data_IF_040398515490
#
_entry.id   IF_040398515490
#
_cell.length_a   1.000
_cell.length_b   1.000
_cell.length_c   1.000
_cell.angle_alpha   90.00
_cell.angle_beta   90.00
_cell.angle_gamma   90.00
#
_symmetry.space_group_name_H-M   'P 1'
#
loop_
_entity.id
_entity.type
_entity.pdbx_description
1 polymer ?
#
# COMPACT_ATOMS: atom_id res chain seq x y z
N UNK A 1 -0.67 45.98 -18.59
CA UNK A 1 0.20 46.01 -20.18
C UNK A 1 1.52 45.49 -19.81
N UNK A 2 2.00 45.18 -20.94
CA UNK A 2 3.44 44.36 -21.43
C UNK A 2 4.00 43.23 -20.46
N UNK A 3 3.77 41.86 -21.26
CA UNK A 3 4.64 40.56 -20.91
C UNK A 3 6.27 41.09 -21.26
N UNK A 4 7.47 40.67 -21.38
CA UNK A 4 7.79 39.05 -21.12
C UNK A 4 8.69 38.53 -20.21
N UNK A 5 9.27 37.57 -20.10
CA UNK A 5 9.17 36.30 -20.62
C UNK A 5 9.39 35.21 -19.84
N UNK A 6 9.36 33.71 -19.37
CA UNK A 6 10.24 32.52 -20.84
C UNK A 6 11.49 32.54 -20.63
N UNK A 7 12.05 31.34 -20.03
CA UNK A 7 12.79 31.06 -19.31
C UNK A 7 13.17 29.48 -19.17
N UNK A 8 13.72 28.19 -19.34
CA UNK A 8 14.43 28.08 -20.57
C UNK A 8 14.33 26.74 -20.90
N UNK A 9 14.30 26.21 -22.44
CA UNK A 9 13.80 25.30 -22.86
C UNK A 9 15.38 24.45 -23.00
N UNK A 10 15.50 23.33 -21.97
CA UNK A 10 16.74 22.69 -22.04
C UNK A 10 16.81 21.74 -23.12
N UNK A 11 16.51 21.65 -24.28
CA UNK A 11 17.49 21.25 -25.56
C UNK A 11 18.17 20.10 -25.25
N UNK A 12 17.89 18.60 -25.77
CA UNK A 12 18.31 17.46 -25.91
C UNK A 12 18.14 17.98 -27.35
N UNK A 13 19.73 17.29 -28.26
CA UNK A 13 20.53 17.27 -29.66
C UNK A 13 19.59 16.49 -30.51
N UNK A 14 19.63 17.78 -31.59
CA UNK A 14 19.52 17.43 -33.30
C UNK A 14 20.30 16.42 -34.10
N UNK A 15 20.08 15.96 -34.46
CA UNK A 15 20.65 15.02 -35.79
C UNK A 15 22.00 14.63 -35.26
N UNK A 16 22.41 12.92 -35.91
CA UNK A 16 21.85 12.25 -36.88
C UNK A 16 21.73 10.59 -36.23
N UNK A 17 20.81 9.90 -36.70
CA UNK A 17 20.80 8.62 -36.53
C UNK A 17 19.57 8.02 -35.47
N UNK A 18 18.82 8.48 -35.17
CA UNK A 18 17.98 7.42 -34.11
C UNK A 18 17.75 6.25 -34.58
N UNK A 19 18.31 5.10 -34.21
CA UNK A 19 17.57 3.66 -33.74
C UNK A 19 16.76 3.43 -33.21
N UNK A 20 15.20 2.60 -33.40
CA UNK A 20 14.27 3.08 -32.53
C UNK A 20 14.43 1.79 -31.52
N UNK A 21 15.31 2.32 -30.48
CA UNK A 21 15.38 1.51 -28.59
C UNK A 21 15.10 2.73 -27.57
N UNK A 22 13.78 3.38 -27.89
CA UNK A 22 12.75 3.94 -26.32
C UNK A 22 12.84 2.56 -26.00
N UNK A 23 13.54 1.97 -24.95
CA UNK A 23 13.13 1.09 -24.55
C UNK A 23 12.61 1.47 -23.24
N UNK A 24 11.38 1.71 -22.68
CA UNK A 24 11.14 2.44 -21.39
C UNK A 24 12.31 1.58 -20.21
N UNK A 25 12.77 2.30 -19.82
CA UNK A 25 13.46 2.47 -18.19
C UNK A 25 12.58 1.56 -17.70
N UNK A 26 13.28 -0.05 -17.34
CA UNK A 26 12.72 -0.67 -16.38
C UNK A 26 11.90 0.26 -15.28
N UNK A 27 10.45 -0.12 -14.90
CA UNK A 27 9.32 0.44 -14.51
C UNK A 27 10.14 1.52 -12.64
N UNK A 28 10.68 2.42 -12.87
CA UNK A 28 11.14 2.65 -11.61
C UNK A 28 9.43 3.26 -10.56
N UNK A 29 9.20 2.03 -9.73
CA UNK A 29 7.87 1.79 -9.12
C UNK A 29 8.15 3.64 -8.01
N UNK A 30 7.27 4.63 -9.02
CA UNK A 30 6.99 5.61 -8.34
C UNK A 30 5.90 5.68 -7.16
N UNK A 31 6.85 5.64 -5.77
CA UNK A 31 5.88 6.24 -4.84
C UNK A 31 4.89 6.82 -4.76
N UNK A 32 3.76 6.12 -4.29
CA UNK A 32 2.21 7.59 -4.54
C UNK A 32 2.30 8.33 -3.48
N UNK A 33 2.37 9.32 -3.95
CA UNK A 33 2.37 10.85 -2.96
C UNK A 33 1.33 10.68 -2.11
N UNK A 34 0.90 10.75 -0.66
CA UNK A 34 0.30 11.20 0.11
C UNK A 34 -0.98 12.13 -0.36
N UNK A 35 -1.89 11.62 -0.44
CA UNK A 35 -3.10 13.05 -0.77
C UNK A 35 -3.23 13.88 0.77
N UNK A 36 -2.33 13.36 1.82
CA UNK A 36 -3.05 14.30 2.84
C UNK A 36 -1.28 15.01 3.02
N UNK A 37 -0.87 16.04 2.66
CA UNK A 37 0.13 16.91 3.41
C UNK A 37 0.53 16.84 4.87
N UNK A 38 2.18 16.44 4.78
CA UNK A 38 2.49 16.38 6.27
C UNK A 38 3.82 17.38 6.34
N UNK A 39 3.67 17.74 7.44
CA UNK A 39 2.90 17.33 8.69
C UNK A 39 1.90 17.78 9.30
N UNK A 40 1.39 16.99 9.83
CA UNK A 40 0.03 18.06 10.37
C UNK A 40 0.49 19.30 12.29
N UNK A 41 -0.20 19.90 12.15
CA UNK A 41 0.15 20.69 13.94
C UNK A 41 0.27 19.57 14.66
N UNK A 42 0.74 19.45 16.01
CA UNK A 42 0.51 18.55 17.04
C UNK A 42 -0.75 18.58 17.77
N UNK A 43 -0.88 19.84 18.09
CA UNK A 43 -2.88 19.70 18.61
C UNK A 43 -3.91 19.29 17.95
N UNK A 44 -3.44 19.11 16.40
CA UNK A 44 -4.52 18.85 15.75
C UNK A 44 -4.54 16.62 15.60
N UNK A 45 -3.22 16.41 15.72
CA UNK A 45 -2.35 15.35 15.37
C UNK A 45 -3.10 14.80 16.86
N UNK A 46 -3.15 15.14 18.06
CA UNK A 46 -3.69 14.82 19.25
C UNK A 46 -4.79 14.84 18.98
N UNK A 47 -5.28 15.56 18.75
CA UNK A 47 -7.11 15.47 18.59
C UNK A 47 -7.73 14.14 17.83
N UNK A 48 -7.35 14.22 16.28
CA UNK A 48 -7.34 13.32 15.40
C UNK A 48 -7.33 11.86 16.25
N UNK A 49 -6.00 11.09 16.83
CA UNK A 49 -5.69 10.07 17.61
C UNK A 49 -6.41 9.98 18.95
N UNK A 50 -7.09 11.08 19.44
CA UNK A 50 -7.92 11.02 20.34
C UNK A 50 -9.54 10.45 19.86
N UNK A 51 -9.95 10.95 19.02
CA UNK A 51 -10.78 10.93 17.89
C UNK A 51 -11.08 9.39 17.22
N UNK A 52 -10.48 9.38 16.64
CA UNK A 52 -9.75 7.44 15.77
C UNK A 52 -9.40 6.65 16.79
N UNK A 53 -9.35 7.02 18.41
CA UNK A 53 -9.32 5.69 19.19
C UNK A 53 -10.70 5.52 19.63
N UNK A 54 -11.69 6.25 20.13
CA UNK A 54 -13.22 6.76 20.20
C UNK A 54 -14.05 5.75 19.21
N UNK A 55 -13.66 6.52 17.59
CA UNK A 55 -14.07 6.09 16.88
C UNK A 55 -13.89 4.36 16.27
N UNK A 56 -12.46 3.98 17.13
CA UNK A 56 -11.84 2.40 16.31
C UNK A 56 -12.43 1.44 17.41
N UNK A 57 -13.23 1.93 18.99
CA UNK A 57 -13.68 1.05 20.15
C UNK A 57 -15.57 1.06 19.41
N UNK A 58 -15.75 2.19 19.03
CA UNK A 58 -17.25 2.19 18.94
C UNK A 58 -17.83 1.50 17.71
N UNK A 59 -16.63 1.43 16.54
CA UNK A 59 -17.08 0.34 15.39
C UNK A 59 -16.47 -0.97 15.51
N UNK A 60 -16.15 -1.28 16.94
CA UNK A 60 -15.77 -3.04 17.11
C UNK A 60 -13.85 -3.39 16.86
N UNK A 61 -13.16 -2.39 16.10
CA UNK A 61 -12.19 -2.45 16.02
C UNK A 61 -11.05 -2.50 17.47
N UNK A 62 -11.36 -3.55 18.35
CA UNK A 62 -10.77 -4.12 19.78
C UNK A 62 -10.46 -5.07 19.38
N UNK A 63 -9.74 -5.12 20.17
CA UNK A 63 -9.00 -6.91 20.71
C UNK A 63 -9.05 -6.58 22.62
N UNK A 64 -8.83 -8.07 22.73
CA UNK A 64 -8.25 -8.41 24.23
C UNK A 64 -7.21 -8.56 24.41
N UNK A 65 -6.83 -7.60 25.61
CA UNK A 65 -5.56 -7.30 26.38
C UNK A 65 -4.75 -8.61 26.87
N UNK A 66 -3.35 -8.51 25.90
CA UNK A 66 -2.17 -10.19 26.13
C UNK A 66 -2.07 -10.38 27.77
N UNK A 67 -2.29 -9.75 28.48
CA UNK A 67 -1.91 -9.64 29.82
C UNK A 67 -3.29 -10.32 30.96
N UNK A 68 -4.22 -10.04 29.71
CA UNK A 68 -6.07 -9.92 31.23
C UNK A 68 -6.81 -10.16 30.12
N UNK A 69 -7.06 -11.52 29.98
CA UNK A 69 -7.49 -12.10 28.85
C UNK A 69 -9.38 -12.21 29.55
N UNK A 70 -9.55 -11.19 30.34
CA UNK A 70 -10.82 -10.74 30.75
C UNK A 70 -12.31 -10.46 29.53
N UNK A 71 -13.25 -11.39 29.91
CA UNK A 71 -14.28 -10.93 29.14
C UNK A 71 -14.99 -9.38 28.57
N UNK A 72 -14.70 -8.68 29.84
CA UNK A 72 -15.52 -7.12 29.90
C UNK A 72 -14.95 -6.40 29.61
N UNK A 73 -13.13 -6.50 29.19
CA UNK A 73 -12.05 -5.70 28.80
C UNK A 73 -12.28 -5.63 27.22
N UNK A 74 -12.15 -4.54 26.58
CA UNK A 74 -11.57 -4.58 25.05
C UNK A 74 -10.39 -3.12 25.29
N UNK A 75 -9.49 -3.58 24.50
CA UNK A 75 -8.53 -2.77 24.05
C UNK A 75 -8.70 -2.12 22.78
N UNK A 76 -8.02 -0.93 22.10
CA UNK A 76 -8.00 -0.90 20.77
C UNK A 76 -6.64 -1.56 19.81
N UNK A 77 -7.39 -2.02 18.77
CA UNK A 77 -6.29 -2.80 18.24
C UNK A 77 -5.74 -1.53 17.50
N UNK A 78 -4.15 -2.11 17.39
CA UNK A 78 -3.21 -1.01 16.69
C UNK A 78 -3.30 -0.54 14.98
N UNK A 79 -3.61 0.23 15.01
CA UNK A 79 -4.44 0.72 13.18
C UNK A 79 -3.33 1.72 12.97
N UNK A 80 -3.08 2.31 11.76
CA UNK A 80 -2.53 3.57 11.39
C UNK A 80 -3.40 4.98 11.51
N UNK A 81 -3.25 5.95 11.90
CA UNK A 81 -4.03 6.93 11.59
C UNK A 81 -4.62 7.43 10.05
N UNK A 82 -3.31 7.55 9.65
CA UNK A 82 -3.76 7.90 7.87
C UNK A 82 -3.63 6.68 7.28
N UNK A 83 -4.20 6.92 6.01
CA UNK A 83 -4.32 5.48 4.99
C UNK A 83 -2.41 5.56 4.55
N UNK A 84 -1.89 4.59 4.58
CA UNK A 84 -0.32 4.69 4.05
C UNK A 84 -0.59 4.35 2.42
N UNK A 85 -0.23 5.46 1.26
CA UNK A 85 -0.37 5.59 0.03
C UNK A 85 0.26 4.41 -0.97
N UNK A 86 -0.44 3.39 -1.25
CA UNK A 86 0.21 2.02 -2.33
C UNK A 86 -0.12 2.15 -3.70
N UNK A 87 0.41 1.89 -4.33
CA UNK A 87 0.37 1.60 -6.17
C UNK A 87 -0.92 0.76 -6.62
N UNK A 88 -1.24 1.83 -7.15
CA UNK A 88 -2.76 1.00 -7.96
C UNK A 88 -2.58 -0.36 -8.77
N UNK A 89 -1.39 -0.18 -9.25
CA UNK A 89 -1.15 -1.17 -10.55
C UNK A 89 -0.72 -2.51 -9.53
N UNK A 90 0.05 -2.15 -8.72
CA UNK A 90 0.28 -3.82 -8.21
C UNK A 90 -0.80 -3.98 -7.30
N UNK A 91 -1.04 -3.73 -6.74
CA UNK A 91 -2.78 -3.61 -5.87
C UNK A 91 -3.69 -4.09 -7.10
N UNK A 92 -4.32 -3.86 -8.25
CA UNK A 92 -4.74 -4.49 -9.34
C UNK A 92 -4.45 -6.26 -9.17
N UNK A 93 -3.08 -6.15 -9.58
CA UNK A 93 -2.15 -6.81 -10.35
C UNK A 93 -2.31 -7.78 -8.89
N UNK A 94 -2.57 -8.12 -7.57
CA UNK A 94 -2.53 -8.71 -6.60
C UNK A 94 -4.23 -9.35 -6.03
N UNK A 95 -5.12 -8.05 -6.32
CA UNK A 95 -6.24 -8.35 -6.64
C UNK A 95 -6.92 -9.78 -7.59
N UNK A 96 -6.69 -9.19 -8.55
CA UNK A 96 -6.82 -10.36 -9.85
C UNK A 96 -5.92 -11.71 -9.58
N UNK A 97 -5.49 -11.81 -8.56
CA UNK A 97 -4.31 -12.75 -8.58
C UNK A 97 -4.91 -13.67 -7.42
N UNK A 98 -4.99 -13.18 -6.70
CA UNK A 98 -5.89 -14.05 -5.29
C UNK A 98 -7.15 -15.00 -5.88
N UNK A 99 -7.68 -15.08 -7.00
CA UNK A 99 -8.76 -16.29 -7.02
C UNK A 99 -7.73 -17.11 -7.81
N UNK A 100 -6.95 -17.12 -8.36
CA UNK A 100 -5.80 -18.23 -9.00
C UNK A 100 -5.14 -19.15 -7.92
N UNK A 101 -4.25 -18.04 -6.59
CA UNK A 101 -3.67 -18.76 -5.48
C UNK A 101 -5.06 -19.53 -4.93
N UNK A 102 -6.19 -18.95 -4.84
CA UNK A 102 -6.89 -19.92 -3.71
C UNK A 102 -7.48 -20.87 -4.42
N UNK A 103 -7.64 -21.17 -6.13
CA UNK A 103 -7.77 -22.36 -6.58
C UNK A 103 -6.54 -23.09 -6.72
N UNK A 104 -5.32 -22.38 -6.96
CA UNK A 104 -3.70 -23.61 -6.83
C UNK A 104 -3.99 -24.00 -5.41
N UNK A 105 -4.10 -23.36 -4.45
CA UNK A 105 -3.99 -23.78 -2.93
C UNK A 105 -4.74 -24.94 -2.66
N UNK A 106 -6.26 -24.50 -3.30
CA UNK A 106 -7.25 -25.63 -3.25
C UNK A 106 -6.81 -26.77 -3.79
N UNK A 107 -6.37 -26.96 -5.32
CA UNK A 107 -5.77 -28.03 -5.69
C UNK A 107 -4.42 -28.86 -5.34
N UNK A 108 -3.96 -28.15 -4.63
CA UNK A 108 -2.37 -28.55 -3.83
C UNK A 108 -2.91 -29.30 -2.71
N UNK A 109 -3.98 -28.86 -1.70
CA UNK A 109 -4.68 -29.43 -0.69
C UNK A 109 -5.11 -30.73 -1.03
N UNK A 110 -5.24 -30.64 -1.90
CA UNK A 110 -6.31 -32.15 -2.43
C UNK A 110 -5.18 -33.04 -3.01
N UNK A 111 -4.17 -33.17 -3.50
CA UNK A 111 -2.92 -34.06 -4.22
C UNK A 111 -2.14 -34.75 -2.85
N UNK A 112 -2.37 -35.29 -2.56
CA UNK A 112 -1.67 -36.16 -1.73
C UNK A 112 0.05 -36.56 -1.92
N UNK A 113 -0.15 -37.01 -2.98
CA UNK A 113 1.36 -37.30 -3.39
C UNK A 113 2.54 -36.11 -3.52
N UNK A 114 2.12 -34.65 -4.01
CA UNK A 114 2.14 -33.63 -3.87
C UNK A 114 2.67 -33.49 -2.45
N UNK A 115 1.85 -33.15 -0.98
CA UNK A 115 1.73 -32.62 0.28
C UNK A 115 3.03 -34.16 0.84
N UNK A 116 3.24 -34.79 0.56
CA UNK A 116 3.92 -36.35 1.03
C UNK A 116 5.20 -35.78 0.48
N UNK A 117 5.56 -35.72 -1.36
CA UNK A 117 7.17 -35.48 -1.54
C UNK A 117 7.12 -33.70 -1.04
N UNK A 118 6.24 -33.20 -0.86
CA UNK A 118 6.57 -31.59 0.13
C UNK A 118 7.16 -31.62 0.91
N UNK A 119 6.73 -32.09 2.09
CA UNK A 119 6.39 -32.29 3.43
C UNK A 119 7.78 -33.95 3.80
N UNK A 120 7.55 -34.98 3.34
CA UNK A 120 8.85 -36.04 3.61
C UNK A 120 10.21 -35.18 3.10
N UNK A 121 11.14 -34.95 4.58
CA UNK A 121 12.20 -34.95 4.46
C UNK A 121 13.18 -36.12 5.44
#
# INVERSE_FOLDING_TARGET
MSSPKELQETRCCNQEGCENTCKPAETASKIPYSSIPLPLSEPLLQQLAADAKDYALLHGAGMRYKDSFSTDTLSMAPFFLLPTPFPRREFEKVYKLQPLINTLMHRVAHSHDFLQRSLVK
#
